data_IF_469293652940
#
_entry.id   IF_469293652940
#
_cell.length_a   1.000
_cell.length_b   1.000
_cell.length_c   1.000
_cell.angle_alpha   90.00
_cell.angle_beta   90.00
_cell.angle_gamma   90.00
#
_symmetry.space_group_name_H-M   'P 1'
#
loop_
_entity.id
_entity.type
_entity.pdbx_description
1 polymer ?
#
# COMPACT_ATOMS: atom_id res chain seq x y z
N UNK A 1 7.47 -8.84 -10.02
CA UNK A 1 7.58 -9.37 -8.56
C UNK A 1 9.43 -9.57 -8.19
N UNK A 2 9.45 -8.99 -7.16
CA UNK A 2 11.51 -8.54 -7.37
C UNK A 2 12.02 -10.21 -6.85
N UNK A 3 11.16 -10.62 -6.03
CA UNK A 3 11.49 -12.10 -5.52
C UNK A 3 10.78 -13.11 -5.69
N UNK A 4 11.56 -14.27 -5.69
CA UNK A 4 11.59 -15.35 -6.52
C UNK A 4 10.76 -16.09 -5.88
N UNK A 5 10.22 -17.35 -6.04
CA UNK A 5 9.23 -18.56 -5.00
C UNK A 5 10.24 -19.13 -3.98
N UNK A 6 11.77 -19.27 -4.75
CA UNK A 6 12.64 -20.04 -4.13
C UNK A 6 13.27 -19.25 -2.83
N UNK A 7 13.16 -17.73 -3.00
CA UNK A 7 14.07 -16.82 -2.35
C UNK A 7 12.65 -16.50 -1.09
N UNK A 8 11.49 -16.77 -1.56
CA UNK A 8 10.12 -16.27 -0.30
C UNK A 8 10.75 -17.81 0.36
N UNK A 9 10.62 -18.66 0.29
CA UNK A 9 10.55 -19.68 1.34
C UNK A 9 12.01 -19.71 1.96
N UNK A 10 13.10 -19.27 1.09
CA UNK A 10 14.68 -19.33 1.86
C UNK A 10 14.40 -18.03 3.38
N UNK A 11 13.55 -16.86 3.11
CA UNK A 11 13.21 -15.83 3.39
C UNK A 11 12.34 -16.46 5.11
N UNK A 12 11.42 -17.12 4.59
CA UNK A 12 10.30 -17.58 5.28
C UNK A 12 11.00 -18.74 6.42
N UNK A 13 12.16 -19.52 6.13
CA UNK A 13 12.59 -20.55 6.71
C UNK A 13 13.59 -20.02 8.00
N UNK A 14 14.21 -18.65 7.22
CA UNK A 14 14.91 -18.12 8.44
C UNK A 14 14.15 -17.25 9.28
N UNK A 15 13.06 -17.51 9.14
CA UNK A 15 12.12 -16.49 10.21
C UNK A 15 12.23 -14.79 9.73
N UNK A 16 12.85 -14.36 8.14
CA UNK A 16 12.77 -12.95 8.30
C UNK A 16 11.63 -12.46 7.83
N UNK A 17 11.10 -11.13 8.16
CA UNK A 17 9.91 -10.84 8.10
C UNK A 17 10.08 -10.35 6.20
N UNK A 18 8.97 -10.74 5.27
CA UNK A 18 8.74 -10.63 4.34
C UNK A 18 7.53 -10.12 3.83
N UNK A 19 7.32 -8.80 3.66
CA UNK A 19 6.38 -8.57 2.70
C UNK A 19 6.01 -8.42 1.76
N UNK A 20 4.66 -8.82 0.91
CA UNK A 20 4.36 -9.27 -0.24
C UNK A 20 4.46 -7.96 -1.60
N UNK A 21 4.65 -7.86 -2.14
CA UNK A 21 5.34 -6.78 -3.11
C UNK A 21 4.06 -6.22 -3.84
N UNK A 22 2.67 -6.87 -3.73
CA UNK A 22 1.19 -6.49 -3.83
C UNK A 22 0.77 -5.14 -2.82
N UNK A 23 1.51 -5.60 -1.47
CA UNK A 23 1.27 -5.30 -0.45
C UNK A 23 1.51 -3.66 0.04
N UNK A 24 2.78 -4.05 -0.16
CA UNK A 24 4.08 -3.23 -0.23
C UNK A 24 3.62 -1.64 -1.13
N UNK A 25 3.29 -1.90 -2.37
CA UNK A 25 3.25 -1.27 -3.57
C UNK A 25 2.09 -0.71 -4.08
N UNK A 26 0.73 -0.72 -3.20
CA UNK A 26 -0.68 -0.94 -2.78
C UNK A 26 -1.12 0.68 -2.52
N UNK A 27 0.31 1.52 -2.49
CA UNK A 27 -0.20 3.06 -2.02
C UNK A 27 -0.85 3.92 -3.19
N UNK A 28 0.42 3.48 -4.41
CA UNK A 28 0.06 4.60 -5.37
C UNK A 28 -1.27 4.41 -6.31
N UNK A 29 -1.89 3.00 -6.27
CA UNK A 29 -3.11 2.38 -6.32
C UNK A 29 -3.81 3.29 -5.42
N UNK A 30 -4.10 3.26 -4.11
CA UNK A 30 -4.92 3.96 -3.00
C UNK A 30 -4.78 5.37 -3.32
N UNK A 31 -3.49 5.93 -3.67
CA UNK A 31 -3.88 7.53 -3.88
C UNK A 31 -4.28 7.39 -5.43
N UNK A 32 -4.33 7.09 -6.13
CA UNK A 32 -4.66 6.87 -7.54
C UNK A 32 -6.70 7.26 -7.24
N UNK A 33 -7.09 6.38 -6.34
CA UNK A 33 -8.18 6.14 -5.83
C UNK A 33 -8.68 7.74 -4.78
N UNK A 34 -7.72 7.91 -3.75
CA UNK A 34 -7.99 9.57 -3.35
C UNK A 34 -8.07 10.36 -4.44
N UNK A 35 -7.64 10.35 -5.02
CA UNK A 35 -7.42 11.51 -6.27
C UNK A 35 -8.79 11.64 -7.01
N UNK A 36 -9.16 10.36 -7.70
CA UNK A 36 -10.41 9.90 -8.44
C UNK A 36 -11.64 10.48 -7.62
N UNK A 37 -11.67 10.69 -6.18
CA UNK A 37 -12.31 10.96 -5.27
C UNK A 37 -12.68 11.95 -5.11
N UNK A 38 -11.72 12.74 -4.83
CA UNK A 38 -11.32 14.22 -4.45
C UNK A 38 -11.75 15.20 -6.36
N UNK A 39 -11.93 14.15 -7.32
CA UNK A 39 -12.08 14.83 -8.60
C UNK A 39 -13.31 14.77 -8.55
N UNK A 40 -14.42 13.50 -8.34
CA UNK A 40 -15.84 13.18 -8.01
C UNK A 40 -16.35 13.96 -7.23
N UNK A 41 -15.80 14.57 -6.01
CA UNK A 41 -16.64 15.31 -4.88
C UNK A 41 -16.23 17.34 -5.28
N UNK A 42 -15.10 17.17 -6.42
CA UNK A 42 -14.73 18.70 -6.70
C UNK A 42 -13.76 19.72 -5.22
N UNK A 43 -13.02 18.58 -4.57
CA UNK A 43 -12.78 19.27 -3.39
C UNK A 43 -11.07 19.37 -3.75
N UNK A 44 -10.65 20.30 -3.07
CA UNK A 44 -9.03 19.36 -2.19
C UNK A 44 -8.45 19.23 -1.35
N UNK A 45 -8.18 17.85 -0.80
CA UNK A 45 -7.63 17.70 0.83
C UNK A 45 -6.35 18.21 0.37
N UNK A 46 -5.64 18.69 2.14
CA UNK A 46 -4.48 19.18 1.63
C UNK A 46 -3.41 17.59 2.24
N UNK A 47 -1.84 17.93 1.94
CA UNK A 47 -1.23 16.81 2.11
C UNK A 47 -1.24 16.05 3.32
N UNK A 48 -1.66 16.42 4.06
CA UNK A 48 -2.27 16.19 5.81
C UNK A 48 -3.32 14.75 5.90
N UNK A 49 -4.28 15.73 5.25
CA UNK A 49 -5.68 14.82 5.10
C UNK A 49 -5.25 13.36 4.29
N UNK A 50 -4.85 13.58 3.15
CA UNK A 50 -4.28 12.80 1.84
C UNK A 50 -3.62 11.58 2.33
N UNK A 51 -2.58 12.30 3.78
CA UNK A 51 -1.71 11.23 4.43
C UNK A 51 -2.60 10.31 5.38
N UNK A 52 -3.36 11.08 6.06
CA UNK A 52 -3.55 10.17 6.97
C UNK A 52 -4.61 9.50 6.55
N UNK A 53 -5.78 9.96 5.14
CA UNK A 53 -6.28 8.98 4.23
C UNK A 53 -5.63 7.42 4.16
N UNK A 54 -4.21 8.11 3.65
CA UNK A 54 -3.54 6.48 2.90
C UNK A 54 -2.84 5.73 3.81
N UNK A 55 -2.84 6.61 5.07
CA UNK A 55 -2.50 5.57 6.42
C UNK A 55 -3.54 4.81 7.27
N UNK A 56 -4.85 4.85 6.70
CA UNK A 56 -6.05 4.23 6.87
C UNK A 56 -6.26 3.19 6.28
N UNK A 57 -6.30 3.74 4.60
CA UNK A 57 -6.36 1.94 3.61
C UNK A 57 -5.26 0.97 3.80
N UNK A 58 -3.99 1.64 4.12
CA UNK A 58 -2.72 0.37 4.18
C UNK A 58 -2.98 0.17 5.81
N UNK A 59 -3.67 0.96 6.62
CA UNK A 59 -3.57 0.00 7.88
C UNK A 59 -4.56 -1.22 7.85
N UNK A 60 -5.83 -1.19 6.79
CA UNK A 60 -6.91 -1.86 6.73
C UNK A 60 -6.33 -3.34 5.56
N UNK A 61 -4.99 -2.87 4.34
CA UNK A 61 -4.52 -4.04 3.54
C UNK A 61 -3.67 -4.75 4.69
N UNK A 62 -2.85 -4.41 5.69
CA UNK A 62 -2.30 -4.69 6.55
C UNK A 62 -2.64 -5.89 7.44
N UNK A 63 -3.15 -7.13 6.92
CA UNK A 63 -3.59 -7.91 7.83
C UNK A 63 -2.71 -8.94 8.46
#
# INVERSE_FOLDING_TARGET
MPTTSEAIETLRSARMLHAPSKVANAQGVAVSGLEMSQNSLRINWDRREVDQRLKGIIKGIHV
#
